data_IF_694874651968
#
_entry.id   IF_694874651968
#
_cell.length_a   1.000
_cell.length_b   1.000
_cell.length_c   1.000
_cell.angle_alpha   90.00
_cell.angle_beta   90.00
_cell.angle_gamma   90.00
#
_symmetry.space_group_name_H-M   'P 1'
#
loop_
_entity.id
_entity.type
_entity.pdbx_description
1 polymer ?
#
# COMPACT_ATOMS: atom_id res chain seq x y z
N UNK A 1 2.91 4.57 16.46
CA UNK A 1 3.34 5.44 14.84
C UNK A 1 2.49 4.48 13.96
N UNK A 2 2.29 4.97 12.42
CA UNK A 2 1.89 3.88 11.47
C UNK A 2 2.80 3.88 10.38
N UNK A 3 2.89 3.00 9.53
CA UNK A 3 4.12 2.40 8.32
C UNK A 3 3.05 2.44 7.61
N UNK A 4 3.71 2.96 6.03
CA UNK A 4 3.19 3.14 4.91
C UNK A 4 4.22 2.61 4.12
N UNK A 5 3.88 1.88 2.96
CA UNK A 5 4.97 2.02 1.57
C UNK A 5 4.18 2.05 0.08
N UNK A 6 5.53 2.72 -0.47
CA UNK A 6 5.44 3.20 -1.85
C UNK A 6 4.81 4.31 -2.07
N UNK A 7 4.14 5.00 -3.08
CA UNK A 7 3.48 6.49 -2.86
C UNK A 7 2.41 6.22 -3.08
N UNK A 8 1.43 6.96 -2.18
CA UNK A 8 -0.29 6.74 -2.23
C UNK A 8 -1.03 8.35 -1.72
N UNK A 9 0.20 9.10 -1.94
CA UNK A 9 -0.55 10.33 -2.24
C UNK A 9 -1.22 11.23 -3.40
N UNK A 10 -1.08 12.36 -2.81
CA UNK A 10 -1.50 13.45 -3.81
C UNK A 10 -0.62 12.77 -5.59
N UNK A 11 0.16 12.94 -5.80
CA UNK A 11 1.03 12.45 -6.37
C UNK A 11 0.33 11.69 -7.11
N UNK A 12 0.26 10.38 -6.63
CA UNK A 12 0.17 8.88 -7.36
C UNK A 12 -1.64 8.96 -7.66
N UNK A 13 -2.25 9.73 -7.73
CA UNK A 13 -3.80 10.32 -7.87
C UNK A 13 -4.48 11.74 -8.31
N UNK A 14 -5.39 11.64 -8.79
CA UNK A 14 -5.84 12.88 -8.91
C UNK A 14 -7.01 13.60 -8.12
N UNK A 15 -6.54 13.68 -6.90
CA UNK A 15 -7.45 13.54 -5.56
C UNK A 15 -5.89 14.07 -4.67
N UNK A 16 -6.54 13.81 -3.30
CA UNK A 16 -5.80 13.79 -1.88
C UNK A 16 -5.28 13.09 -1.55
N UNK A 17 -5.09 11.42 -2.64
CA UNK A 17 -4.48 10.50 -1.94
C UNK A 17 -5.26 9.52 -1.74
N UNK A 18 -5.03 8.62 -1.41
CA UNK A 18 -5.27 7.20 -0.60
C UNK A 18 -4.88 7.00 1.10
N UNK A 19 -4.17 6.02 1.48
CA UNK A 19 -3.82 6.26 2.16
C UNK A 19 -2.91 6.98 3.15
N UNK A 20 -2.27 7.83 2.02
CA UNK A 20 -1.77 9.24 2.71
C UNK A 20 -3.02 10.26 3.23
N UNK A 21 -3.92 10.28 2.62
CA UNK A 21 -4.81 10.71 2.96
C UNK A 21 -5.52 10.71 4.20
N UNK A 22 -5.68 9.42 4.84
CA UNK A 22 -5.78 8.81 5.72
C UNK A 22 -4.87 9.04 6.78
N UNK A 23 -3.33 9.19 6.74
CA UNK A 23 -2.36 9.47 7.29
C UNK A 23 -2.40 10.75 8.16
N UNK A 24 -3.04 11.95 6.66
CA UNK A 24 -2.90 13.12 7.17
C UNK A 24 -4.32 13.47 7.76
N UNK A 25 -5.70 12.90 7.83
CA UNK A 25 -6.44 12.79 8.26
C UNK A 25 -6.17 12.66 10.23
N UNK A 26 -5.48 11.55 10.31
CA UNK A 26 -5.33 11.01 11.73
C UNK A 26 -4.77 11.93 12.16
N UNK A 27 -3.61 12.58 11.28
CA UNK A 27 -2.02 13.13 12.20
C UNK A 27 -2.87 14.66 12.73
N UNK A 28 -3.98 15.37 11.82
CA UNK A 28 -4.60 16.32 11.79
C UNK A 28 -5.42 16.26 13.29
N UNK A 29 -5.86 14.99 13.45
CA UNK A 29 -7.05 14.17 14.78
C UNK A 29 -5.94 14.43 15.61
N UNK A 30 -4.83 14.18 16.10
CA UNK A 30 -3.43 13.65 16.36
C UNK A 30 -3.67 12.27 16.91
N UNK A 31 -4.58 11.46 16.13
CA UNK A 31 -4.21 9.73 16.10
C UNK A 31 -3.21 9.61 16.15
N UNK A 32 -2.09 9.77 15.53
CA UNK A 32 -0.82 9.45 15.28
C UNK A 32 0.33 10.65 15.17
N UNK A 33 1.32 10.32 16.12
CA UNK A 33 2.51 11.13 16.15
C UNK A 33 3.63 11.25 15.05
N UNK A 34 3.59 10.54 14.48
CA UNK A 34 4.34 10.06 13.29
C UNK A 34 4.04 9.08 12.68
N UNK A 35 4.63 9.22 10.92
CA UNK A 35 4.89 8.30 9.85
C UNK A 35 5.89 7.57 9.69
N UNK A 36 6.36 6.56 9.33
CA UNK A 36 7.19 5.77 8.91
C UNK A 36 7.05 5.35 7.41
N UNK A 37 7.80 5.68 6.45
CA UNK A 37 7.62 5.36 5.38
C UNK A 37 8.85 4.30 4.93
N UNK A 38 8.76 2.79 4.15
CA UNK A 38 9.77 2.19 3.31
C UNK A 38 10.12 3.31 2.46
N UNK A 39 11.27 3.29 2.39
CA UNK A 39 12.52 4.07 0.62
C UNK A 39 11.73 3.11 -0.79
N UNK A 40 11.24 2.09 -0.97
CA UNK A 40 10.39 1.03 -1.40
C UNK A 40 11.15 1.10 -2.74
N UNK A 41 12.48 0.44 -2.11
CA UNK A 41 13.46 -0.38 -3.67
C UNK A 41 12.32 -0.72 -4.69
N UNK A 42 12.57 -1.22 -6.04
CA UNK A 42 13.60 -0.36 -6.71
C UNK A 42 13.64 0.85 -6.99
N UNK A 43 12.47 1.56 -7.52
CA UNK A 43 12.11 2.78 -7.76
C UNK A 43 12.17 4.25 -6.85
N UNK A 44 12.38 3.73 -5.60
CA UNK A 44 12.63 5.31 -4.26
C UNK A 44 11.09 5.53 -4.00
N UNK A 45 9.99 5.26 -4.25
CA UNK A 45 8.78 6.44 -4.80
C UNK A 45 8.12 6.55 -2.73
N UNK A 46 8.63 5.59 -1.86
CA UNK A 46 8.49 6.05 -0.65
C UNK A 46 9.95 7.30 -0.39
N UNK A 47 10.79 6.85 -0.55
CA UNK A 47 11.83 8.18 -0.21
C UNK A 47 11.69 9.39 -1.21
N UNK A 48 11.06 9.49 -2.45
CA UNK A 48 11.56 10.27 -3.18
C UNK A 48 10.42 11.58 -3.21
N UNK A 49 8.95 10.62 -2.97
CA UNK A 49 7.71 10.59 -2.92
C UNK A 49 6.68 10.96 -1.90
N UNK A 50 6.45 9.73 -1.34
CA UNK A 50 5.85 9.68 0.44
C UNK A 50 6.56 11.03 0.88
N UNK A 51 7.96 10.55 1.60
CA UNK A 51 8.77 11.71 2.45
C UNK A 51 8.70 12.84 1.92
N UNK A 52 8.47 13.43 0.65
CA UNK A 52 8.19 14.67 0.10
C UNK A 52 6.81 15.38 0.50
N UNK A 53 5.75 14.68 0.31
CA UNK A 53 4.06 14.87 0.60
C UNK A 53 4.17 14.89 1.85
N UNK A 54 4.60 14.06 2.90
CA UNK A 54 4.86 14.02 4.10
C UNK A 54 5.19 15.28 4.69
N UNK A 55 6.53 15.28 4.48
CA UNK A 55 7.37 17.16 4.51
C UNK A 55 6.10 17.68 4.08
N UNK A 56 5.68 18.51 2.70
CA UNK A 56 4.97 19.33 2.49
C UNK A 56 3.59 19.56 3.37
N UNK A 57 2.77 18.25 4.01
CA UNK A 57 1.94 18.38 5.05
C UNK A 57 2.00 18.47 6.31
N UNK A 58 3.44 18.94 6.73
CA UNK A 58 4.05 18.97 8.01
C UNK A 58 3.60 17.54 8.86
N UNK A 59 3.67 16.69 8.59
CA UNK A 59 3.63 15.63 9.09
C UNK A 59 5.29 14.82 9.60
N UNK A 60 5.70 14.86 11.28
CA UNK A 60 6.90 14.17 11.45
C UNK A 60 6.82 12.60 10.85
N UNK A 61 7.78 12.71 10.12
CA UNK A 61 8.57 11.53 9.22
C UNK A 61 9.20 10.80 9.72
N UNK A 62 9.60 9.55 9.21
CA UNK A 62 11.04 8.85 9.53
C UNK A 62 11.00 7.83 8.17
N UNK A 63 12.40 8.18 7.03
CA UNK A 63 12.20 7.20 6.19
C UNK A 63 13.21 5.92 7.01
N UNK A 64 13.07 4.53 6.27
CA UNK A 64 13.50 3.45 6.20
C UNK A 64 14.13 2.59 5.20
N UNK A 65 15.26 1.97 4.90
CA UNK A 65 15.32 1.08 3.86
C UNK A 65 14.71 -0.19 4.24
N UNK A 66 14.16 -0.73 3.47
CA UNK A 66 12.96 -1.77 3.17
C UNK A 66 13.21 -2.92 4.21
N UNK A 67 14.72 -3.43 4.62
CA UNK A 67 15.03 -4.50 5.24
C UNK A 67 15.02 -3.90 6.44
N UNK A 68 14.67 -2.83 6.98
CA UNK A 68 14.80 -2.08 8.42
C UNK A 68 13.42 -2.52 9.56
N UNK A 69 12.22 -2.90 8.07
CA UNK A 69 11.07 -2.72 8.61
C UNK A 69 10.66 -3.86 9.55
N UNK A 70 11.57 -4.74 9.58
CA UNK A 70 10.99 -6.36 10.71
C UNK A 70 11.63 -5.58 11.86
N UNK A 71 12.53 -5.02 12.28
CA UNK A 71 13.38 -4.50 13.45
C UNK A 71 12.27 -2.70 14.08
N UNK A 72 12.04 -2.74 12.90
CA UNK A 72 11.03 -1.61 12.95
C UNK A 72 10.01 -1.64 13.98
N UNK A 73 8.85 -2.91 13.19
CA UNK A 73 7.97 -3.37 13.57
C UNK A 73 7.79 -3.94 15.23
N UNK A 74 9.22 -5.28 14.92
CA UNK A 74 9.64 -5.96 16.18
C UNK A 74 9.74 -4.62 17.54
N UNK A 75 10.32 -3.74 17.17
CA UNK A 75 10.54 -2.56 18.14
C UNK A 75 9.02 -2.06 19.29
N UNK A 76 8.43 -2.12 18.54
CA UNK A 76 6.85 -1.93 19.29
C UNK A 76 6.31 -0.19 18.94
N UNK A 77 7.43 0.32 17.76
CA UNK A 77 7.13 1.57 17.51
C UNK A 77 5.73 1.86 16.80
N UNK A 78 5.44 1.08 15.74
CA UNK A 78 4.42 0.52 14.53
C UNK A 78 3.28 0.04 15.27
N UNK A 79 1.89 0.85 15.23
CA UNK A 79 0.55 0.64 16.19
C UNK A 79 -0.14 0.08 14.88
N UNK A 80 -0.41 0.49 13.45
CA UNK A 80 -0.69 0.04 12.12
C UNK A 80 0.33 -0.32 10.47
N UNK A 81 0.03 -0.94 10.24
CA UNK A 81 0.22 -0.66 8.87
C UNK A 81 -0.58 -0.34 7.45
N UNK A 82 -0.68 0.65 7.03
CA UNK A 82 -1.47 1.25 5.91
C UNK A 82 -0.78 1.42 4.45
N UNK A 83 -1.41 0.59 3.18
CA UNK A 83 -0.48 0.69 2.04
C UNK A 83 -1.87 0.97 0.90
N UNK A 84 -1.26 1.50 -0.65
CA UNK A 84 -2.60 1.02 -1.27
C UNK A 84 -2.93 -0.27 -1.93
N UNK A 85 -3.36 0.33 -3.12
CA UNK A 85 -3.50 -0.90 -3.96
C UNK A 85 -3.45 -0.86 -5.18
N UNK A 86 -2.97 -1.60 -6.26
CA UNK A 86 -2.85 -1.33 -7.77
C UNK A 86 -4.19 -2.27 -8.44
N UNK A 87 -4.34 -3.69 -7.54
CA UNK A 87 -5.90 -4.39 -8.25
C UNK A 87 -5.92 -5.28 -6.51
N UNK A 88 -7.67 -5.26 -6.74
CA UNK A 88 -8.14 -6.15 -5.42
C UNK A 88 -9.08 -7.27 -6.17
N UNK A 89 -8.74 -8.28 -5.73
CA UNK A 89 -9.73 -9.32 -6.30
C UNK A 89 -10.69 -9.61 -5.27
N UNK A 90 -11.74 -10.39 -5.90
CA UNK A 90 -13.09 -10.42 -5.08
C UNK A 90 -12.42 -11.50 -3.66
N UNK A 91 -11.59 -11.86 -3.65
CA UNK A 91 -11.83 -12.95 -2.60
C UNK A 91 -11.01 -11.76 -1.44
N UNK A 92 -10.80 -10.74 -1.51
CA UNK A 92 -9.68 -9.55 -1.02
C UNK A 92 -8.19 -9.41 -0.85
N UNK A 93 -7.92 -10.76 -1.88
CA UNK A 93 -6.17 -10.55 -2.28
C UNK A 93 -5.98 -9.37 -2.90
N UNK A 94 -4.61 -9.10 -2.37
CA UNK A 94 -4.73 -7.46 -2.81
C UNK A 94 -2.96 -7.50 -4.00
N UNK A 95 -2.85 -7.28 -4.60
CA UNK A 95 -1.74 -6.70 -5.60
C UNK A 95 -1.63 -5.30 -5.04
N UNK A 96 -0.05 -5.04 -4.60
CA UNK A 96 0.42 -3.72 -4.44
C UNK A 96 2.13 -3.77 -4.91
N UNK A 97 2.68 -2.59 -4.61
CA UNK A 97 4.14 -2.15 -4.56
C UNK A 97 4.88 -4.09 -3.77
N UNK A 98 6.19 -4.44 -4.48
CA UNK A 98 6.71 -4.88 -4.10
C UNK A 98 6.83 -4.85 -2.79
N UNK A 99 7.08 -6.00 -1.83
CA UNK A 99 7.12 -5.26 -0.26
C UNK A 99 5.96 -5.13 0.39
N UNK A 100 4.88 -5.28 0.03
CA UNK A 100 3.60 -5.04 0.48
C UNK A 100 3.49 -6.46 1.37
N UNK A 101 3.65 -7.45 0.87
CA UNK A 101 3.52 -8.63 1.24
C UNK A 101 4.17 -8.93 2.53
N UNK A 102 5.30 -8.84 2.33
CA UNK A 102 6.48 -9.15 3.51
C UNK A 102 6.00 -8.27 4.76
N UNK A 103 5.56 -6.99 4.64
CA UNK A 103 4.77 -5.32 5.43
C UNK A 103 3.74 -6.79 6.31
N UNK A 104 2.59 -7.34 5.52
CA UNK A 104 1.61 -7.75 5.56
C UNK A 104 1.56 -9.14 6.75
N UNK A 105 2.64 -9.69 6.47
CA UNK A 105 3.38 -11.08 6.71
C UNK A 105 3.70 -10.90 8.79
N UNK A 106 5.03 -9.62 8.20
CA UNK A 106 5.17 -9.22 9.75
C UNK A 106 4.19 -8.41 10.81
N UNK A 107 3.19 -7.61 10.14
CA UNK A 107 2.24 -7.35 10.78
C UNK A 107 1.31 -8.29 11.56
N UNK A 108 1.18 -9.37 10.41
CA UNK A 108 0.50 -9.94 11.18
C UNK A 108 1.32 -11.43 12.37
N UNK A 109 2.59 -11.30 11.92
CA UNK A 109 3.16 -12.29 13.23
C UNK A 109 3.91 -11.04 14.50
N UNK A 110 3.22 -9.89 14.26
CA UNK A 110 3.66 -9.13 15.39
C UNK A 110 1.78 -8.71 16.02
N UNK A 111 0.64 -8.69 15.51
CA UNK A 111 -0.60 -8.72 15.86
C UNK A 111 -1.18 -7.47 15.77
N UNK A 112 -0.51 -6.27 14.47
CA UNK A 112 -0.15 -5.01 14.07
C UNK A 112 -1.62 -5.72 13.21
N UNK A 113 -2.45 -4.11 13.60
CA UNK A 113 -3.25 -4.28 12.05
C UNK A 113 -2.70 -3.82 10.58
N UNK A 114 -3.17 -4.35 9.29
CA UNK A 114 -2.45 -4.31 8.38
C UNK A 114 -3.88 -3.72 7.19
N UNK A 115 -3.93 -2.79 7.05
CA UNK A 115 -4.88 -2.09 6.05
C UNK A 115 -4.72 -1.85 4.51
N UNK A 116 -5.06 -2.00 3.64
CA UNK A 116 -5.43 -1.53 2.48
C UNK A 116 -6.57 -0.29 2.25
N UNK A 117 -5.83 0.64 1.42
CA UNK A 117 -6.32 2.27 1.53
C UNK A 117 -6.87 2.39 -0.43
N UNK A 118 -8.17 2.04 -0.55
CA UNK A 118 -8.63 1.73 -2.12
C UNK A 118 -9.31 2.53 -2.52
N UNK A 119 -9.54 2.94 -3.93
CA UNK A 119 -10.98 3.45 -4.04
C UNK A 119 -11.81 1.99 -4.55
N UNK A 120 -13.08 1.88 -4.93
CA UNK A 120 -13.83 0.55 -5.25
C UNK A 120 -13.66 0.53 -6.51
N UNK A 121 -12.93 1.43 -7.20
CA UNK A 121 -12.62 1.63 -9.16
C UNK A 121 -11.27 1.03 -9.01
N UNK A 122 -10.50 0.14 -8.09
CA UNK A 122 -9.38 -0.90 -7.71
C UNK A 122 -9.61 -2.27 -7.67
N UNK A 123 -11.20 -2.30 -7.30
CA UNK A 123 -11.23 -3.79 -7.24
C UNK A 123 -11.89 -4.40 -8.75
N UNK A 124 -11.06 -5.20 -8.90
CA UNK A 124 -11.33 -6.32 -10.50
C UNK A 124 -12.30 -7.36 -10.23
N UNK A 125 -13.39 -7.31 -10.36
CA UNK A 125 -14.75 -7.51 -10.23
C UNK A 125 -14.80 -9.14 -11.08
N UNK A 126 -13.52 -9.03 -12.28
CA UNK A 126 -13.53 -10.10 -12.78
C UNK A 126 -12.39 -10.76 -12.10
N UNK A 127 -11.93 -10.89 -11.49
CA UNK A 127 -10.50 -11.36 -10.63
C UNK A 127 -11.28 -12.00 -9.42
N UNK A 128 -11.22 -13.45 -9.45
CA UNK A 128 -11.58 -14.47 -8.73
C UNK A 128 -10.88 -14.27 -7.14
N UNK A 129 -9.31 -14.39 -7.51
CA UNK A 129 -8.16 -14.65 -6.85
C UNK A 129 -6.90 -13.95 -6.86
N UNK A 130 -6.21 -13.39 -5.69
CA UNK A 130 -4.93 -12.98 -6.24
C UNK A 130 -3.87 -13.67 -7.02
N UNK A 131 -4.37 -15.30 -7.33
CA UNK A 131 -3.74 -16.05 -8.43
C UNK A 131 -3.64 -15.53 -9.71
N UNK A 132 -4.78 -14.81 -10.16
CA UNK A 132 -5.22 -14.42 -11.35
C UNK A 132 -4.82 -12.91 -11.70
N UNK A 133 -4.37 -12.52 -10.90
CA UNK A 133 -3.65 -11.40 -11.25
C UNK A 133 -1.98 -11.60 -11.93
N UNK A 134 -2.11 -10.70 -13.06
CA UNK A 134 -0.60 -10.85 -13.54
C UNK A 134 0.45 -10.07 -13.23
N UNK A 135 1.62 -10.23 -12.64
CA UNK A 135 2.98 -9.88 -12.08
C UNK A 135 3.42 -9.24 -13.28
N UNK A 136 3.81 -7.68 -13.36
CA UNK A 136 4.37 -7.50 -13.99
C UNK A 136 6.10 -7.36 -13.94
N UNK A 137 7.07 -8.07 -14.19
CA UNK A 137 8.37 -8.06 -14.05
C UNK A 137 9.18 -6.67 -15.51
N UNK A 138 10.01 -6.45 -14.71
CA UNK A 138 10.76 -5.02 -14.88
C UNK A 138 12.15 -5.46 -14.86
N UNK A 139 13.03 -4.26 -15.78
CA UNK A 139 14.05 -4.42 -16.32
C UNK A 139 15.02 -4.70 -15.03
N UNK A 140 15.98 -5.82 -15.00
CA UNK A 140 17.06 -6.08 -14.03
C UNK A 140 18.01 -4.78 -13.91
N UNK A 141 17.91 -3.53 -14.92
CA UNK A 141 18.60 -2.20 -14.42
C UNK A 141 17.97 -1.42 -12.91
N UNK A 142 16.92 -1.78 -12.54
CA UNK A 142 16.23 -0.79 -11.99
C UNK A 142 16.37 -1.25 -10.22
N UNK A 143 17.10 -3.07 -10.01
CA UNK A 143 17.69 -3.94 -9.50
C UNK A 143 19.17 -3.13 -9.66
N UNK A 144 19.67 -3.13 -10.81
CA UNK A 144 21.03 -2.48 -10.49
C UNK A 144 21.68 -1.32 -9.88
N UNK A 145 21.00 -0.43 -10.17
CA UNK A 145 21.03 1.36 -10.00
C UNK A 145 20.53 1.96 -10.03
N UNK A 146 20.06 3.40 -9.81
CA UNK A 146 19.08 4.37 -10.30
C UNK A 146 19.54 5.31 -10.85
N UNK A 147 19.48 6.11 -12.20
CA UNK A 147 19.45 6.88 -13.13
C UNK A 147 20.72 6.43 -13.53
N UNK A 148 22.05 7.16 -13.61
CA UNK A 148 23.67 7.29 -13.90
C UNK A 148 23.86 6.35 -12.78
N UNK A 149 23.39 6.10 -11.46
CA UNK A 149 24.46 5.94 -10.32
C UNK A 149 24.37 3.91 -10.49
N UNK A 150 25.39 3.11 -10.06
CA UNK A 150 25.18 1.77 -10.49
C UNK A 150 26.09 0.97 -8.86
N UNK A 151 25.41 0.60 -8.47
CA UNK A 151 25.66 -0.34 -7.55
C UNK A 151 26.39 -1.72 -7.74
N UNK A 152 26.12 -2.24 -8.73
CA UNK A 152 26.30 -3.76 -9.11
C UNK A 152 26.96 -3.77 -10.44
N UNK A 153 27.43 -5.08 -11.22
CA UNK A 153 27.60 -5.47 -12.22
C UNK A 153 26.93 -5.07 -13.57
N UNK A 154 27.66 -4.71 -14.60
CA UNK A 154 26.84 -4.06 -15.90
C UNK A 154 25.73 -5.42 -16.29
N UNK A 155 26.27 -6.22 -15.87
CA UNK A 155 25.42 -7.90 -16.76
C UNK A 155 24.55 -8.74 -15.90
N UNK A 156 24.05 -7.52 -14.62
CA UNK A 156 23.13 -8.39 -13.83
C UNK A 156 21.94 -9.43 -14.30
N UNK A 157 21.68 -10.35 -13.65
CA UNK A 157 19.97 -10.33 -13.99
C UNK A 157 19.53 -10.62 -12.71
N UNK A 158 18.43 -9.93 -12.64
CA UNK A 158 18.09 -9.61 -11.30
C UNK A 158 16.38 -10.19 -11.20
N UNK A 159 15.67 -10.55 -9.99
CA UNK A 159 14.48 -11.37 -10.26
C UNK A 159 13.71 -9.69 -9.53
N UNK A 160 13.14 -9.30 -10.30
CA UNK A 160 12.15 -7.93 -10.38
C UNK A 160 10.84 -8.04 -10.60
N UNK A 161 10.22 -7.88 -9.68
CA UNK A 161 8.59 -8.20 -9.78
C UNK A 161 8.25 -6.96 -8.91
N UNK A 162 7.45 -5.89 -10.07
CA UNK A 162 7.19 -4.73 -9.40
C UNK A 162 5.90 -4.47 -8.55
N UNK A 163 5.21 -5.94 -8.29
CA UNK A 163 4.25 -5.97 -7.32
C UNK A 163 4.36 -7.08 -7.03
N UNK A 164 3.12 -7.46 -5.96
CA UNK A 164 3.56 -8.31 -4.54
C UNK A 164 1.76 -9.26 -4.93
N UNK A 165 1.38 -10.21 -4.29
CA UNK A 165 -0.12 -9.88 -3.61
C UNK A 165 0.15 -10.62 -2.57
N UNK A 166 -0.63 -9.56 -2.08
CA UNK A 166 -1.10 -10.01 0.00
C UNK A 166 -2.55 -11.14 -0.21
N UNK A 167 -2.46 -12.24 0.58
CA UNK A 167 -3.75 -12.28 0.58
C UNK A 167 -4.45 -12.17 1.62
N UNK A 168 -5.85 -12.01 1.59
CA UNK A 168 -6.87 -11.58 1.96
C UNK A 168 -7.01 -11.90 3.64
N UNK A 169 -6.53 -13.14 4.31
CA UNK A 169 -6.45 -13.28 5.53
C UNK A 169 -5.46 -12.59 6.55
N UNK A 170 -4.64 -11.96 5.64
CA UNK A 170 -3.05 -10.85 5.92
C UNK A 170 -3.44 -9.53 6.38
N UNK A 171 -4.90 -9.23 6.05
CA UNK A 171 -6.13 -7.85 5.81
C UNK A 171 -6.55 -7.81 6.66
N UNK A 172 -6.62 -6.69 7.43
CA UNK A 172 -7.33 -6.61 8.88
C UNK A 172 -8.77 -6.02 7.90
N UNK A 173 -8.59 -4.68 7.10
CA UNK A 173 -9.57 -4.36 6.48
C UNK A 173 -8.83 -3.50 5.44
N UNK A 174 -10.25 -3.70 4.19
CA UNK A 174 -9.96 -2.79 2.99
C UNK A 174 -10.87 -1.31 3.00
N UNK A 175 -10.11 -0.35 2.99
CA UNK A 175 -11.00 1.17 3.50
C UNK A 175 -10.77 1.55 1.93
N UNK A 176 -12.32 1.90 1.65
CA UNK A 176 -13.26 2.62 0.67
C UNK A 176 -13.19 3.80 0.60
N UNK A 177 -13.76 4.63 -0.38
CA UNK A 177 -14.53 5.80 -0.23
C UNK A 177 -16.15 5.45 0.33
N UNK A 178 -16.66 5.05 0.19
CA UNK A 178 -18.30 4.28 0.57
C UNK A 178 -17.68 3.17 1.94
N UNK A 179 -17.06 2.34 2.08
CA UNK A 179 -17.21 1.84 3.29
C UNK A 179 -15.86 1.29 3.81
N UNK A 180 -15.92 -0.02 4.56
CA UNK A 180 -14.80 -0.43 5.38
C UNK A 180 -15.15 -1.84 5.17
N UNK A 181 -14.68 -2.36 4.13
CA UNK A 181 -14.54 -4.06 4.16
C UNK A 181 -14.13 -4.69 4.73
N UNK A 182 -14.71 -5.70 5.51
CA UNK A 182 -13.62 -6.62 6.55
C UNK A 182 -13.83 -8.35 5.89
N UNK A 183 -13.18 -8.98 6.45
CA UNK A 183 -13.27 -10.87 6.24
C UNK A 183 -14.38 -10.98 6.67
N UNK A 184 -15.20 -12.01 6.07
CA UNK A 184 -14.59 -12.74 4.74
C UNK A 184 -15.11 -11.98 3.88
N UNK A 185 -13.97 -11.42 3.13
CA UNK A 185 -14.02 -10.42 1.76
C UNK A 185 -15.01 -10.63 0.30
N UNK A 186 -15.01 -11.67 0.06
CA UNK A 186 -15.80 -11.83 -0.82
C UNK A 186 -17.43 -11.27 -0.84
N UNK A 187 -17.87 -11.57 0.03
CA UNK A 187 -19.38 -10.77 0.07
C UNK A 187 -19.03 -9.37 0.46
N UNK A 188 -18.30 -8.79 1.23
CA UNK A 188 -18.43 -7.31 1.78
C UNK A 188 -17.82 -6.59 0.01
N UNK A 189 -16.69 -7.74 -0.63
CA UNK A 189 -16.43 -6.76 -2.06
C UNK A 189 -17.22 -6.67 -2.80
N UNK A 190 -18.28 -8.03 -3.32
CA UNK A 190 -19.01 -8.13 -4.28
C UNK A 190 -20.36 -6.56 -4.02
N UNK A 191 -20.61 -6.88 -2.44
CA UNK A 191 -21.12 -5.29 -2.33
C UNK A 191 -21.14 -3.99 -2.88
N UNK A 192 -20.03 -3.99 -2.41
CA UNK A 192 -19.08 -2.48 -2.66
C UNK A 192 -18.92 -2.48 -4.18
N UNK A 193 -18.90 -3.37 -4.90
CA UNK A 193 -19.24 -3.46 -6.76
C UNK A 193 -20.05 -3.35 -7.31
N UNK A 194 -21.00 -3.41 -6.53
CA UNK A 194 -22.78 -2.96 -6.59
C UNK A 194 -23.16 -1.93 -6.88
N UNK A 195 -22.86 -1.08 -5.69
CA UNK A 195 -22.88 0.73 -5.59
C UNK A 195 -22.40 1.48 -6.55
N UNK A 196 -21.30 0.99 -7.66
CA UNK A 196 -21.05 1.71 -8.67
C UNK A 196 -21.87 1.48 -9.59
N UNK A 197 -22.93 0.69 -9.65
CA UNK A 197 -23.94 0.77 -10.89
C UNK A 197 -25.31 1.36 -10.93
N UNK A 198 -25.37 1.45 -9.79
CA UNK A 198 -26.81 2.42 -9.38
C UNK A 198 -26.69 3.66 -8.97
N UNK A 199 -25.91 4.48 -9.93
CA UNK A 199 -25.68 6.50 -9.18
C UNK A 199 -27.26 6.86 -8.41
N UNK A 200 -26.87 6.57 -7.56
CA UNK A 200 -27.77 7.10 -6.56
C UNK A 200 -27.87 8.60 -7.33
N UNK A 201 -28.88 8.87 -7.41
CA UNK A 201 -29.97 10.13 -7.47
C UNK A 201 -30.49 10.06 -6.22
N UNK A 202 -29.69 10.78 -5.55
CA UNK A 202 -29.95 10.92 -3.84
C UNK A 202 -29.48 12.17 -3.79
N UNK A 203 -30.78 12.85 -3.51
CA UNK A 203 -31.38 13.97 -3.12
C UNK A 203 -30.30 13.97 -1.67
N UNK A 204 -29.41 15.37 -1.29
CA UNK A 204 -29.63 15.90 -0.40
C UNK A 204 -28.22 17.77 -1.01
#
# INVERSE_FOLDING_TARGET
GVLTHCNTGPLATGGNGTALAIIQKCWQQGSIERCYATETRPLLQGARLTMWELEQMGIPSTLLPDTAAASLISSGLISAVITGADRIAINGDTANKIGTYGLAVLANRHNIPFYIAAPTTTIDKFCISGKDIPIEHRNSSEVGGFRKERWTTKKIDAYNPAFDVTPGDLITAIITEYEILKPPYQQSVQKATEHNFYGEKGNA
#
